data_IF_665541355252
#
_entry.id   IF_665541355252
#
_cell.length_a   1.000
_cell.length_b   1.000
_cell.length_c   1.000
_cell.angle_alpha   90.00
_cell.angle_beta   90.00
_cell.angle_gamma   90.00
#
_symmetry.space_group_name_H-M   'P 1'
#
loop_
_entity.id
_entity.type
_entity.pdbx_description
1 polymer ?
#
# COMPACT_ATOMS: atom_id res chain seq x y z
N UNK A 1 -41.42 -5.26 -2.10
CA UNK A 1 -41.10 -5.75 -0.56
C UNK A 1 -40.01 -4.73 0.10
N UNK A 2 -40.75 -3.25 0.73
CA UNK A 2 -40.39 -2.22 1.37
C UNK A 2 -39.00 -1.76 1.16
N UNK A 3 -39.21 -0.64 0.63
CA UNK A 3 -37.77 0.77 0.56
C UNK A 3 -37.69 1.81 1.58
N UNK A 4 -38.10 1.27 3.06
CA UNK A 4 -37.91 2.43 3.71
C UNK A 4 -37.02 2.29 4.95
N UNK A 5 -36.11 1.52 4.77
CA UNK A 5 -34.90 1.41 6.10
C UNK A 5 -34.14 2.30 5.66
N UNK A 6 -33.08 2.43 4.73
CA UNK A 6 -32.05 3.80 4.47
C UNK A 6 -32.47 4.94 4.66
N UNK A 7 -33.46 5.26 4.98
CA UNK A 7 -33.32 6.90 5.09
C UNK A 7 -33.06 7.32 6.42
N UNK A 8 -33.82 6.83 7.85
CA UNK A 8 -33.64 6.76 8.47
C UNK A 8 -31.92 6.39 9.53
N UNK A 9 -30.96 5.37 8.98
CA UNK A 9 -29.71 5.84 9.45
C UNK A 9 -28.54 6.66 8.75
N UNK A 10 -29.33 7.33 7.87
CA UNK A 10 -28.98 8.69 7.59
C UNK A 10 -28.94 9.88 8.47
N UNK A 11 -30.21 10.31 8.43
CA UNK A 11 -30.71 10.98 9.79
C UNK A 11 -30.56 10.72 10.94
N UNK A 12 -29.98 9.84 11.52
CA UNK A 12 -29.41 9.79 13.00
C UNK A 12 -27.90 9.75 13.13
N UNK A 13 -27.26 9.73 12.22
CA UNK A 13 -25.48 10.24 11.70
C UNK A 13 -25.35 11.90 11.51
N UNK A 14 -26.17 12.46 11.18
CA UNK A 14 -26.15 14.01 10.89
C UNK A 14 -27.24 14.60 12.23
N UNK A 15 -27.73 14.30 13.06
CA UNK A 15 -28.29 14.99 14.55
C UNK A 15 -27.05 15.07 15.29
N UNK A 16 -26.07 14.09 15.48
CA UNK A 16 -24.71 14.79 17.05
C UNK A 16 -23.90 15.93 16.21
N UNK A 17 -24.25 16.51 15.73
CA UNK A 17 -23.01 18.19 15.24
C UNK A 17 -24.50 19.41 15.43
N UNK A 18 -25.01 19.45 15.91
CA UNK A 18 -26.17 20.75 16.27
C UNK A 18 -26.23 20.97 17.93
N UNK A 19 -24.91 21.14 18.14
CA UNK A 19 -24.60 21.96 19.04
C UNK A 19 -23.59 23.04 19.10
N UNK A 20 -23.33 24.08 18.44
CA UNK A 20 -22.71 25.31 18.21
C UNK A 20 -23.13 26.06 19.15
N UNK A 21 -22.72 25.64 20.64
CA UNK A 21 -22.33 26.72 21.50
C UNK A 21 -21.89 27.89 21.29
N UNK A 22 -21.80 29.27 20.41
CA UNK A 22 -20.88 29.82 20.72
C UNK A 22 -20.46 30.12 21.92
N UNK A 23 -19.52 29.51 22.00
CA UNK A 23 -18.33 29.76 22.91
C UNK A 23 -17.11 31.31 22.06
N UNK A 24 -17.57 32.01 22.49
CA UNK A 24 -16.49 33.44 22.04
C UNK A 24 -15.29 32.47 22.99
N UNK A 25 -14.58 32.67 21.99
CA UNK A 25 -13.08 31.53 22.12
C UNK A 25 -12.17 32.34 23.36
N UNK A 26 -12.46 32.58 24.67
CA UNK A 26 -12.31 33.43 25.57
C UNK A 26 -10.64 33.51 25.43
N UNK A 27 -10.38 33.87 24.94
CA UNK A 27 -8.44 34.48 24.92
C UNK A 27 -7.69 34.40 26.33
N UNK A 28 -9.13 34.17 27.37
CA UNK A 28 -7.81 33.83 28.72
C UNK A 28 -7.76 32.62 28.61
N UNK A 29 -8.57 31.25 28.28
CA UNK A 29 -8.55 29.85 28.35
C UNK A 29 -6.93 29.05 28.39
N UNK A 30 -6.15 29.84 27.16
CA UNK A 30 -5.01 28.92 27.21
C UNK A 30 -4.20 29.55 28.26
N UNK A 31 -3.98 31.36 28.17
CA UNK A 31 -3.34 31.79 28.87
C UNK A 31 -3.75 31.40 30.60
N UNK A 32 -4.85 31.28 31.31
CA UNK A 32 -5.00 30.47 32.01
C UNK A 32 -4.75 29.42 32.91
N UNK A 33 -4.60 28.63 31.57
CA UNK A 33 -4.28 27.20 31.37
C UNK A 33 -2.72 27.46 32.41
N UNK A 34 -1.76 28.10 31.46
CA UNK A 34 -0.35 28.37 31.26
C UNK A 34 0.08 28.62 32.76
N UNK A 35 -1.01 29.39 33.67
CA UNK A 35 -0.90 30.28 34.71
C UNK A 35 -1.10 29.23 36.07
N UNK A 36 -1.96 28.45 35.65
CA UNK A 36 -2.62 27.39 36.99
C UNK A 36 -1.86 25.55 36.82
N UNK A 37 -1.06 25.94 35.49
CA UNK A 37 -0.26 24.31 35.83
C UNK A 37 0.90 25.37 35.48
N UNK A 38 1.63 24.86 36.96
CA UNK A 38 3.03 25.08 37.39
C UNK A 38 4.23 24.62 36.58
N UNK A 39 3.75 25.66 35.62
CA UNK A 39 5.27 25.05 34.41
C UNK A 39 6.92 25.32 34.75
N UNK A 40 7.76 25.22 35.90
CA UNK A 40 8.82 25.75 36.08
C UNK A 40 9.93 25.38 34.32
N UNK A 41 9.97 25.95 33.69
CA UNK A 41 10.69 25.83 32.93
C UNK A 41 11.04 25.95 31.54
N UNK A 42 9.33 25.69 31.20
CA UNK A 42 9.20 25.51 29.66
C UNK A 42 8.65 26.78 29.09
N UNK A 43 9.25 26.65 27.76
CA UNK A 43 9.23 28.08 26.89
C UNK A 43 7.86 27.74 26.44
N UNK A 44 7.43 29.18 25.84
CA UNK A 44 6.22 28.75 25.19
C UNK A 44 5.79 28.07 24.17
N UNK A 45 6.46 27.66 23.40
CA UNK A 45 7.11 27.11 21.81
C UNK A 45 7.28 25.49 22.02
N UNK A 46 7.80 25.16 23.48
CA UNK A 46 7.58 24.04 23.86
C UNK A 46 6.16 23.62 24.31
N UNK A 47 5.52 24.49 25.05
CA UNK A 47 4.11 24.55 25.54
C UNK A 47 3.12 24.05 24.60
N UNK A 48 3.51 25.07 23.38
CA UNK A 48 2.71 24.95 22.02
C UNK A 48 2.65 23.41 21.76
N UNK A 49 3.89 23.45 21.03
CA UNK A 49 4.12 22.04 20.62
C UNK A 49 3.72 20.86 21.23
N UNK A 50 3.86 20.42 22.65
CA UNK A 50 3.15 19.50 23.78
C UNK A 50 1.32 19.86 22.97
N UNK A 51 0.45 20.70 23.38
CA UNK A 51 -0.59 21.31 22.88
C UNK A 51 -0.67 20.49 21.58
N UNK A 52 -0.08 20.73 20.69
CA UNK A 52 -0.35 19.71 19.31
C UNK A 52 0.24 18.98 19.16
N UNK A 53 0.91 18.11 19.80
CA UNK A 53 0.62 16.26 20.11
C UNK A 53 0.02 15.79 21.09
N UNK A 54 -1.15 16.81 21.87
CA UNK A 54 -1.90 16.58 22.13
C UNK A 54 -2.95 16.26 21.57
N UNK A 55 -3.36 17.34 20.59
CA UNK A 55 -4.28 17.58 19.78
C UNK A 55 -4.61 16.54 18.31
N UNK A 56 -3.75 16.43 18.12
CA UNK A 56 -2.98 15.90 16.58
C UNK A 56 -2.44 14.33 16.54
N UNK A 57 -1.71 13.80 18.12
CA UNK A 57 -0.98 12.97 18.03
C UNK A 57 0.33 12.94 17.72
N UNK A 58 0.68 12.52 16.74
CA UNK A 58 2.40 12.14 16.04
C UNK A 58 2.28 13.56 15.37
N UNK A 59 3.16 14.42 16.12
CA UNK A 59 4.04 15.92 15.65
C UNK A 59 5.22 15.88 15.87
N UNK A 60 5.90 16.26 14.74
CA UNK A 60 6.99 16.21 14.37
C UNK A 60 7.59 17.78 14.29
N UNK A 61 8.73 18.53 14.87
CA UNK A 61 9.25 19.36 14.24
C UNK A 61 10.27 19.21 13.82
N UNK A 62 10.47 19.58 12.03
CA UNK A 62 11.91 19.05 11.42
C UNK A 62 10.98 19.68 10.14
N UNK A 63 11.98 20.89 9.31
CA UNK A 63 12.10 20.90 8.15
C UNK A 63 12.01 19.85 6.71
N UNK A 64 11.20 20.09 6.30
CA UNK A 64 10.76 18.93 4.88
C UNK A 64 11.02 20.09 3.47
N UNK A 65 11.66 19.44 2.77
CA UNK A 65 11.49 19.96 1.58
C UNK A 65 10.47 19.59 0.50
N UNK A 66 10.35 20.61 -0.49
CA UNK A 66 8.81 19.89 -1.14
C UNK A 66 9.28 19.20 -2.49
N UNK A 67 10.34 19.12 -2.56
CA UNK A 67 10.72 18.54 -3.75
C UNK A 67 10.48 16.94 -3.69
N UNK A 68 9.98 15.92 -4.77
CA UNK A 68 9.18 14.33 -4.42
C UNK A 68 10.06 13.78 -3.43
N UNK A 69 11.28 13.73 -3.21
CA UNK A 69 12.29 12.73 -2.63
C UNK A 69 12.20 12.95 -1.18
N UNK A 70 12.13 14.12 -1.40
CA UNK A 70 11.78 14.33 0.27
C UNK A 70 10.57 14.69 0.90
N UNK A 71 9.70 14.64 0.27
CA UNK A 71 8.14 14.11 0.44
C UNK A 71 7.94 12.57 0.58
N UNK A 72 8.59 11.43 -0.57
CA UNK A 72 8.46 10.37 -0.39
C UNK A 72 9.10 9.83 0.47
N UNK A 73 9.61 10.28 1.16
CA UNK A 73 11.34 9.83 2.03
C UNK A 73 10.68 10.04 3.63
N UNK A 74 9.67 10.80 3.89
CA UNK A 74 8.65 11.46 4.91
C UNK A 74 7.64 10.40 4.87
N UNK A 75 6.83 10.20 3.87
CA UNK A 75 5.70 9.92 3.59
C UNK A 75 5.73 8.52 3.75
N UNK A 76 6.67 7.72 3.26
CA UNK A 76 7.17 6.54 3.95
C UNK A 76 6.86 6.28 5.33
N UNK A 77 6.98 7.23 6.29
CA UNK A 77 6.72 6.53 7.56
C UNK A 77 5.71 6.86 8.37
N UNK A 78 4.77 7.63 7.31
CA UNK A 78 3.87 8.25 8.27
C UNK A 78 2.65 7.01 8.07
N UNK A 79 1.81 7.46 9.17
CA UNK A 79 0.77 6.38 9.67
C UNK A 79 -0.72 6.58 9.48
N UNK A 80 -0.41 8.29 8.58
CA UNK A 80 -1.98 8.81 8.91
C UNK A 80 -2.61 9.64 9.10
N UNK A 81 -2.03 9.82 10.71
CA UNK A 81 -2.20 11.45 11.44
C UNK A 81 -1.51 11.50 11.95
N UNK A 82 0.46 11.75 10.85
CA UNK A 82 0.96 12.53 11.43
C UNK A 82 1.04 13.57 10.51
N UNK A 83 1.22 15.00 11.65
CA UNK A 83 1.66 16.24 11.35
C UNK A 83 3.21 16.27 11.28
N UNK A 84 4.01 17.33 10.27
CA UNK A 84 4.97 18.05 10.70
C UNK A 84 4.92 18.91 10.08
N UNK A 85 5.80 19.75 11.17
CA UNK A 85 5.74 21.38 11.05
C UNK A 85 7.13 21.90 11.23
N UNK A 86 7.58 23.07 10.49
CA UNK A 86 8.79 23.25 10.39
C UNK A 86 8.85 24.13 11.54
N UNK A 87 9.90 24.58 11.86
CA UNK A 87 10.40 24.67 13.11
C UNK A 87 10.31 26.49 13.15
N UNK A 88 10.75 27.04 11.98
CA UNK A 88 9.80 28.53 12.17
C UNK A 88 8.26 28.67 12.02
N UNK A 89 7.91 28.07 11.78
CA UNK A 89 6.62 28.05 11.72
C UNK A 89 6.03 27.62 12.77
N UNK A 90 6.59 26.38 13.80
CA UNK A 90 5.66 26.62 14.97
C UNK A 90 6.54 27.75 15.78
N UNK A 91 7.21 28.46 15.65
CA UNK A 91 7.71 29.79 16.14
C UNK A 91 6.70 30.54 16.34
N UNK A 92 5.77 30.93 15.05
CA UNK A 92 5.02 31.86 14.73
C UNK A 92 3.98 31.25 14.90
N UNK A 93 3.64 29.94 15.11
CA UNK A 93 2.32 29.56 15.55
C UNK A 93 2.13 29.50 17.62
N UNK A 94 3.30 29.60 18.08
CA UNK A 94 3.36 30.17 19.67
C UNK A 94 3.18 31.55 19.66
N UNK A 95 3.48 32.32 18.65
CA UNK A 95 3.48 33.52 19.35
C UNK A 95 2.52 34.75 18.44
N UNK A 96 1.73 34.40 17.75
CA UNK A 96 0.45 34.24 16.88
C UNK A 96 -0.71 33.57 16.80
N UNK A 97 -1.46 34.15 17.34
CA UNK A 97 -2.56 33.53 17.41
C UNK A 97 -3.23 33.44 16.00
N UNK A 98 -3.35 34.35 15.16
CA UNK A 98 -3.97 33.92 13.73
C UNK A 98 -2.93 33.28 12.67
N UNK A 99 -1.84 32.88 13.47
CA UNK A 99 -1.07 32.14 12.45
C UNK A 99 -1.32 30.44 12.89
N UNK A 100 -1.42 30.27 14.37
CA UNK A 100 -1.94 29.26 14.93
C UNK A 100 -3.13 28.90 14.65
N UNK A 101 -4.46 29.70 14.07
CA UNK A 101 -5.35 28.90 14.12
C UNK A 101 -5.27 29.07 12.56
N UNK A 102 -4.40 29.70 11.31
CA UNK A 102 -4.65 29.48 10.25
C UNK A 102 -3.99 27.94 10.33
N UNK A 103 -2.78 27.65 10.61
CA UNK A 103 -2.26 26.21 10.44
C UNK A 103 -3.28 25.10 11.13
N UNK A 104 -3.73 25.33 11.91
CA UNK A 104 -4.51 24.54 12.87
C UNK A 104 -5.47 24.13 12.05
N UNK A 105 -6.09 25.18 11.87
CA UNK A 105 -7.67 24.87 10.66
C UNK A 105 -7.29 23.63 9.01
N UNK A 106 -5.77 24.04 8.99
CA UNK A 106 -5.45 23.60 7.39
C UNK A 106 -5.27 22.55 8.25
N UNK A 107 -4.77 21.63 8.90
CA UNK A 107 -4.74 20.51 9.75
C UNK A 107 -5.81 19.83 9.85
N UNK A 108 -6.86 20.36 10.84
CA UNK A 108 -8.15 19.95 11.04
C UNK A 108 -8.92 19.68 9.74
N UNK A 109 -8.83 21.03 9.03
CA UNK A 109 -9.63 20.15 7.61
C UNK A 109 -9.15 19.07 7.06
N UNK A 110 -7.25 18.70 6.63
CA UNK A 110 -7.00 17.49 6.33
C UNK A 110 -7.68 16.33 6.75
N UNK A 111 -7.76 16.27 8.30
CA UNK A 111 -8.58 14.85 9.10
C UNK A 111 -9.99 14.93 8.89
N UNK A 112 -10.25 16.26 9.41
CA UNK A 112 -11.65 16.11 9.60
C UNK A 112 -12.52 16.10 8.11
N UNK A 113 -12.49 16.59 7.15
CA UNK A 113 -12.92 16.76 5.55
C UNK A 113 -11.96 16.23 4.63
N UNK A 114 -10.93 16.46 4.51
CA UNK A 114 -10.10 15.96 2.90
C UNK A 114 -10.19 14.33 3.36
N UNK A 115 -9.63 13.47 4.34
CA UNK A 115 -9.61 12.38 4.86
C UNK A 115 -10.82 11.66 4.30
N UNK A 116 -12.23 11.85 4.68
CA UNK A 116 -13.40 11.24 4.32
C UNK A 116 -14.03 11.34 3.22
N UNK A 117 -13.76 12.37 2.91
CA UNK A 117 -14.21 12.57 1.43
C UNK A 117 -13.28 11.93 0.25
N UNK A 118 -11.89 11.83 0.20
CA UNK A 118 -11.37 11.63 -0.53
C UNK A 118 -11.53 9.68 -0.21
N UNK A 119 -11.39 9.22 1.02
CA UNK A 119 -11.84 7.90 1.23
C UNK A 119 -13.10 7.85 0.32
N UNK A 120 -14.21 8.22 0.44
CA UNK A 120 -15.58 7.82 -0.22
C UNK A 120 -15.19 8.35 -1.94
N UNK A 121 -14.67 9.12 -2.26
CA UNK A 121 -14.19 9.24 -3.92
C UNK A 121 -13.29 8.06 -4.39
N UNK A 122 -12.11 7.62 -3.73
CA UNK A 122 -11.33 6.13 -3.97
C UNK A 122 -12.00 4.98 -3.73
N UNK A 123 -12.73 5.00 -2.31
CA UNK A 123 -13.64 3.75 -2.79
C UNK A 123 -14.90 3.56 -3.75
N UNK A 124 -15.49 4.72 -4.47
CA UNK A 124 -16.23 4.46 -5.61
C UNK A 124 -15.37 4.17 -6.47
N UNK A 125 -14.02 4.62 -6.88
CA UNK A 125 -12.74 3.89 -8.10
C UNK A 125 -12.75 2.05 -7.70
N UNK A 126 -12.97 1.85 -6.56
CA UNK A 126 -12.61 0.28 -6.02
C UNK A 126 -11.46 0.36 -5.55
N UNK A 127 -10.87 1.54 -5.05
CA UNK A 127 -9.55 1.95 -4.57
C UNK A 127 -9.90 1.90 -3.21
N UNK A 128 -8.78 1.83 -1.91
CA UNK A 128 -8.93 2.02 -0.51
C UNK A 128 -7.73 3.99 -0.87
N UNK A 129 -8.32 4.15 0.20
CA UNK A 129 -7.93 5.65 0.08
C UNK A 129 -6.43 5.11 1.74
N UNK A 130 -5.18 6.06 1.23
CA UNK A 130 -4.13 5.76 2.58
C UNK A 130 -3.80 7.04 2.86
N UNK A 131 -4.02 7.55 4.23
CA UNK A 131 -3.70 8.77 4.32
C UNK A 131 -2.61 8.71 4.92
N UNK A 132 -1.57 9.28 4.55
CA UNK A 132 -0.17 9.81 5.28
C UNK A 132 -0.04 10.67 6.27
N UNK A 133 -0.30 12.00 5.62
CA UNK A 133 -0.72 13.09 6.87
C UNK A 133 -0.33 14.61 6.17
N UNK A 134 0.57 15.22 7.53
CA UNK A 134 0.50 16.88 6.88
C UNK A 134 1.35 17.63 6.96
N UNK A 135 2.25 18.14 6.04
CA UNK A 135 3.78 18.99 6.24
C UNK A 135 3.71 20.45 6.18
N UNK A 136 3.81 20.86 6.93
CA UNK A 136 4.32 22.57 7.07
C UNK A 136 5.24 22.91 6.55
N UNK A 137 5.49 23.48 5.84
CA UNK A 137 6.87 23.78 4.93
C UNK A 137 7.14 24.98 6.02
N UNK A 138 8.62 25.07 5.66
CA UNK A 138 8.90 26.77 6.50
C UNK A 138 8.80 27.91 5.41
N UNK A 139 8.13 27.58 4.31
CA UNK A 139 7.29 29.10 3.02
C UNK A 139 6.53 29.15 3.73
N UNK A 140 5.81 28.67 5.02
CA UNK A 140 4.07 28.20 5.00
C UNK A 140 2.99 27.82 4.54
N UNK A 141 3.69 27.29 3.26
CA UNK A 141 3.00 26.32 2.45
C UNK A 141 2.42 24.84 3.16
N UNK A 142 1.34 24.17 2.68
CA UNK A 142 1.22 22.94 3.10
C UNK A 142 1.04 21.80 2.80
N UNK A 143 1.32 20.80 2.58
CA UNK A 143 1.08 19.80 1.85
C UNK A 143 0.46 18.47 2.53
N UNK A 144 -0.54 17.86 2.00
CA UNK A 144 -1.20 17.04 2.29
C UNK A 144 -0.71 15.71 1.61
N UNK A 145 -0.34 14.48 2.45
CA UNK A 145 0.55 12.89 1.71
C UNK A 145 -0.46 11.87 1.85
N UNK A 146 -0.80 11.56 0.71
CA UNK A 146 -1.94 10.51 0.92
C UNK A 146 -1.49 9.66 -0.30
N UNK A 147 -1.74 8.45 -0.28
CA UNK A 147 -1.26 7.13 -0.98
C UNK A 147 -3.07 6.58 -1.48
N UNK A 148 -3.06 5.70 -2.31
CA UNK A 148 -4.11 4.76 -2.49
C UNK A 148 -3.55 3.29 -3.26
N UNK A 149 -4.43 1.76 -2.36
CA UNK A 149 -3.62 0.59 -2.72
C UNK A 149 -5.46 0.17 -3.77
N UNK A 150 -4.95 -0.84 -4.32
CA UNK A 150 -6.11 -1.43 -4.73
C UNK A 150 -7.13 -2.39 -3.74
N UNK A 151 -8.41 -2.40 -4.13
CA UNK A 151 -8.91 -3.45 -3.10
C UNK A 151 -8.57 -4.37 -3.05
N UNK A 152 -8.34 -5.11 -1.54
CA UNK A 152 -8.39 -6.46 -1.28
C UNK A 152 -8.85 -7.54 -2.13
N UNK A 153 -10.21 -7.01 -2.56
CA UNK A 153 -11.24 -8.13 -3.73
C UNK A 153 -10.33 -7.83 -5.01
N UNK A 154 -9.61 -6.91 -5.51
CA UNK A 154 -9.30 -6.87 -6.46
C UNK A 154 -8.01 -7.33 -6.72
N UNK A 155 -7.34 -7.19 -5.31
CA UNK A 155 -6.09 -8.56 -5.26
C UNK A 155 -5.99 -9.48 -5.45
N UNK A 156 -7.15 -9.85 -4.59
CA UNK A 156 -7.09 -11.09 -4.39
C UNK A 156 -7.76 -11.76 -5.94
N UNK A 157 -8.56 -11.22 -6.54
CA UNK A 157 -8.68 -11.95 -7.91
C UNK A 157 -7.56 -11.90 -8.85
N UNK A 158 -6.61 -11.14 -9.27
CA UNK A 158 -5.24 -10.84 -9.83
C UNK A 158 -4.33 -12.58 -9.04
N UNK A 159 -4.30 -12.22 -7.79
CA UNK A 159 -3.46 -13.00 -7.27
C UNK A 159 -3.87 -14.53 -7.71
N UNK A 160 -5.52 -14.67 -8.16
CA UNK A 160 -6.30 -15.54 -8.34
C UNK A 160 -5.66 -16.36 -9.89
N UNK A 161 -5.81 -15.36 -10.73
CA UNK A 161 -5.50 -15.22 -11.92
C UNK A 161 -3.76 -16.15 -12.14
N UNK A 162 -3.12 -15.20 -11.59
CA UNK A 162 -2.06 -15.19 -11.40
C UNK A 162 -1.52 -16.56 -10.96
N UNK A 163 -2.07 -17.62 -9.90
CA UNK A 163 -2.30 -18.67 -9.53
C UNK A 163 -2.57 -19.89 -10.62
N UNK A 164 -3.73 -19.73 -11.43
CA UNK A 164 -4.60 -20.10 -12.85
C UNK A 164 -3.24 -20.48 -13.75
N UNK A 165 -2.96 -19.14 -14.19
CA UNK A 165 -1.63 -19.00 -15.10
C UNK A 165 -0.28 -20.03 -14.59
N UNK A 166 0.09 -19.84 -13.82
CA UNK A 166 1.23 -20.98 -13.15
C UNK A 166 0.75 -21.79 -13.12
N UNK A 167 -0.50 -22.39 -12.45
CA UNK A 167 -0.92 -23.95 -12.53
C UNK A 167 -0.60 -24.47 -14.18
N UNK A 168 -1.46 -23.55 -15.31
CA UNK A 168 -1.52 -23.95 -16.76
C UNK A 168 -0.44 -24.22 -17.15
N UNK A 169 0.61 -23.28 -16.76
CA UNK A 169 2.27 -23.61 -17.49
C UNK A 169 2.79 -24.78 -16.70
N UNK A 170 2.26 -24.79 -15.63
CA UNK A 170 3.41 -25.87 -14.63
C UNK A 170 2.48 -27.29 -15.75
N UNK A 171 0.90 -27.34 -15.90
CA UNK A 171 0.59 -28.37 -16.78
C UNK A 171 0.98 -28.88 -17.91
N UNK A 172 1.08 -28.02 -18.68
CA UNK A 172 1.65 -27.91 -20.22
C UNK A 172 3.21 -28.14 -20.32
N UNK A 173 4.12 -27.98 -19.10
CA UNK A 173 5.18 -27.86 -19.02
C UNK A 173 5.47 -29.39 -18.90
N UNK A 174 4.98 -29.87 -17.82
CA UNK A 174 4.60 -31.32 -17.29
C UNK A 174 4.01 -32.17 -18.73
N UNK A 175 3.10 -31.92 -19.45
CA UNK A 175 2.42 -32.73 -20.36
C UNK A 175 3.69 -32.99 -21.58
N UNK A 176 4.67 -31.64 -22.07
CA UNK A 176 5.53 -31.72 -23.00
C UNK A 176 6.94 -32.37 -22.36
N UNK A 177 6.91 -32.79 -20.97
CA UNK A 177 7.97 -33.47 -20.84
C UNK A 177 7.58 -34.80 -20.81
N UNK A 178 6.47 -35.51 -20.94
CA UNK A 178 5.72 -36.78 -21.03
C UNK A 178 6.08 -36.69 -22.84
N UNK A 179 5.74 -36.04 -23.37
CA UNK A 179 5.69 -36.32 -24.57
C UNK A 179 7.11 -36.41 -25.22
N UNK A 180 7.94 -35.73 -24.53
CA UNK A 180 9.20 -35.84 -25.10
C UNK A 180 9.99 -37.23 -24.52
N UNK A 181 9.43 -37.28 -23.54
CA UNK A 181 9.93 -38.92 -22.58
C UNK A 181 9.35 -40.17 -23.50
N UNK A 182 8.23 -39.83 -24.00
CA UNK A 182 7.54 -41.63 -24.69
C UNK A 182 7.86 -41.28 -26.58
N UNK A 183 7.99 -39.97 -27.01
CA UNK A 183 8.63 -40.00 -28.51
C UNK A 183 10.55 -40.09 -28.13
N UNK A 184 11.30 -39.85 -27.16
CA UNK A 184 12.67 -40.66 -26.93
C UNK A 184 12.36 -42.05 -26.68
N UNK A 185 11.37 -42.50 -25.80
CA UNK A 185 11.42 -44.03 -25.31
C UNK A 185 11.59 -44.60 -26.84
N UNK A 186 9.97 -44.33 -28.21
CA UNK A 186 9.80 -44.66 -29.47
C UNK A 186 10.93 -44.75 -30.41
N UNK A 187 11.69 -44.04 -30.15
CA UNK A 187 12.93 -43.53 -31.05
C UNK A 187 14.11 -44.78 -30.32
N UNK A 188 14.08 -44.82 -28.67
CA UNK A 188 14.93 -46.09 -28.48
C UNK A 188 14.83 -47.02 -29.25
N UNK A 189 13.21 -47.58 -29.00
CA UNK A 189 12.65 -48.90 -29.66
C UNK A 189 13.12 -49.22 -30.96
N UNK A 190 12.97 -48.53 -31.80
CA UNK A 190 12.78 -48.13 -33.12
C UNK A 190 14.55 -48.53 -33.31
N UNK A 191 15.10 -47.77 -32.30
CA UNK A 191 16.77 -47.92 -32.93
C UNK A 191 17.42 -49.62 -32.09
N UNK A 192 16.72 -49.95 -31.41
CA UNK A 192 16.59 -51.05 -30.86
C UNK A 192 16.35 -52.30 -31.81
N UNK A 193 14.96 -52.28 -32.28
CA UNK A 193 14.64 -53.00 -33.49
C UNK A 193 15.45 -52.98 -34.97
N UNK A 194 15.94 -51.78 -35.02
CA UNK A 194 16.93 -51.73 -36.23
C UNK A 194 17.92 -52.53 -35.72
N UNK A 195 18.99 -52.14 -35.26
CA UNK A 195 19.98 -52.61 -34.45
C UNK A 195 20.06 -54.47 -34.21
N UNK A 196 18.87 -54.92 -33.86
CA UNK A 196 18.97 -56.47 -33.51
C UNK A 196 18.57 -56.79 -35.22
N UNK A 197 17.77 -56.23 -35.88
CA UNK A 197 17.75 -56.81 -37.39
C UNK A 197 19.15 -56.86 -38.45
N UNK A 198 19.84 -56.09 -37.94
CA UNK A 198 21.31 -56.39 -38.22
C UNK A 198 22.02 -57.01 -37.67
N UNK A 199 22.09 -57.22 -36.46
CA UNK A 199 22.71 -58.68 -35.85
C UNK A 199 22.16 -59.38 -36.23
N UNK A 200 21.08 -60.09 -36.38
CA UNK A 200 20.57 -60.94 -37.49
C UNK A 200 20.54 -61.53 -38.67
N UNK A 201 20.82 -60.58 -39.24
CA UNK A 201 21.25 -60.33 -40.57
C UNK A 201 23.05 -60.44 -40.90
N UNK A 202 23.31 -60.19 -39.95
CA UNK A 202 24.85 -60.43 -40.23
C UNK A 202 25.41 -61.72 -39.84
N UNK A 203 24.50 -62.56 -38.55
CA UNK A 203 24.29 -63.89 -37.82
C UNK A 203 24.19 -64.22 -39.20
N UNK A 204 22.91 -64.29 -40.05
CA UNK A 204 22.75 -65.17 -41.14
C UNK A 204 23.72 -65.23 -42.08
N UNK A 205 24.58 -63.70 -42.79
CA UNK A 205 25.09 -64.46 -43.47
C UNK A 205 26.21 -64.67 -43.00
N UNK A 206 27.29 -64.62 -42.03
CA UNK A 206 28.26 -65.60 -40.87
C UNK A 206 27.95 -66.68 -40.84
N UNK A 207 26.45 -67.52 -41.31
CA UNK A 207 25.88 -68.83 -41.20
C UNK A 207 26.65 -69.67 -42.67
N UNK A 208 25.71 -68.74 -43.52
CA UNK A 208 26.25 -69.10 -44.67
C UNK A 208 27.58 -69.36 -45.27
N UNK A 209 27.90 -68.58 -44.70
CA UNK A 209 29.63 -67.58 -45.43
C UNK A 209 30.91 -68.80 -44.65
N UNK A 210 30.13 -69.50 -43.60
CA UNK A 210 30.73 -70.72 -42.95
C UNK A 210 30.00 -71.70 -43.46
N UNK A 211 29.36 -72.39 -44.11
CA UNK A 211 28.84 -73.61 -45.23
C UNK A 211 29.08 -73.45 -46.23
N UNK A 212 29.77 -72.55 -46.78
CA UNK A 212 30.90 -72.54 -48.43
C UNK A 212 32.22 -72.68 -47.58
N UNK A 213 32.74 -73.17 -46.55
CA UNK A 213 33.93 -73.48 -46.62
C UNK A 213 34.06 -75.34 -45.96
N UNK A 214 32.83 -75.70 -45.80
CA UNK A 214 33.09 -76.94 -45.84
C UNK A 214 32.43 -78.08 -46.77
N UNK A 215 32.58 -77.58 -48.14
CA UNK A 215 32.64 -78.65 -49.54
C UNK A 215 33.38 -78.13 -50.20
N UNK A 216 34.61 -78.31 -49.60
CA UNK A 216 35.57 -78.98 -50.83
C UNK A 216 36.38 -80.30 -50.43
#
# INVERSE_FOLDING_TARGET
MNIVGMGAVYSAMYQHTAKVQNTATDKTSFSHQLQNAGSVGKTEIEAYADYLKSKYGNVSIQSVGRDQASLDRVGRGMSGSDVIIAPNILEQMATDSDKAAYYENKIDYYFNTAIPRDTLAFASKGLVYEPGGVVVHEDGTVTYISGCSDSPERVAAVEAEHKAKREAEAKMREESLERSREAAEEQKQVREYYYKKELSIESIYSSFAGVNLRVQ
#
